data_IF_312473458639
#
_entry.id   IF_312473458639
#
_cell.length_a   1.000
_cell.length_b   1.000
_cell.length_c   1.000
_cell.angle_alpha   90.00
_cell.angle_beta   90.00
_cell.angle_gamma   90.00
#
_symmetry.space_group_name_H-M   'P 1'
#
loop_
_entity.id
_entity.type
_entity.pdbx_description
1 polymer ?
#
# COMPACT_ATOMS: atom_id res chain seq x y z
N UNK A 1 20.99 -2.89 -32.49
CA UNK A 1 21.63 -2.55 -31.59
C UNK A 1 20.19 -1.46 -31.61
N UNK A 2 18.82 -0.88 -31.06
CA UNK A 2 18.53 0.56 -30.98
C UNK A 2 19.23 1.79 -31.09
N UNK A 3 18.31 2.79 -32.25
CA UNK A 3 19.36 3.86 -32.13
C UNK A 3 18.64 4.63 -31.53
N UNK A 4 19.02 5.77 -30.16
CA UNK A 4 18.36 6.47 -29.10
C UNK A 4 18.11 7.43 -30.12
N UNK A 5 17.53 8.67 -29.72
CA UNK A 5 18.03 9.96 -30.15
C UNK A 5 19.18 10.63 -30.11
N UNK A 6 20.12 11.46 -30.84
CA UNK A 6 21.36 12.18 -30.50
C UNK A 6 20.71 12.73 -29.27
N UNK A 7 21.65 12.61 -27.97
CA UNK A 7 21.32 13.06 -26.79
C UNK A 7 20.79 12.77 -25.63
N UNK A 8 19.94 11.46 -25.72
CA UNK A 8 19.39 10.41 -25.01
C UNK A 8 20.46 9.68 -24.00
N UNK A 9 20.89 10.46 -22.80
CA UNK A 9 21.79 9.94 -21.63
C UNK A 9 21.08 8.37 -21.11
N UNK A 10 21.18 7.29 -21.58
CA UNK A 10 21.39 6.02 -21.11
C UNK A 10 22.06 5.69 -20.27
N UNK A 11 22.59 6.38 -19.37
CA UNK A 11 23.54 6.75 -17.94
C UNK A 11 22.94 7.50 -17.09
N UNK A 12 21.95 8.08 -17.21
CA UNK A 12 21.17 9.26 -16.14
C UNK A 12 20.24 8.36 -15.09
N UNK A 13 19.50 7.58 -15.78
CA UNK A 13 18.24 6.69 -15.07
C UNK A 13 18.70 5.89 -13.88
N UNK A 14 18.91 6.37 -12.30
CA UNK A 14 19.41 5.10 -11.86
C UNK A 14 18.32 4.08 -11.55
N UNK A 15 18.92 2.51 -11.62
CA UNK A 15 17.74 1.60 -11.50
C UNK A 15 17.51 1.73 -9.99
N UNK A 16 16.29 1.10 -9.87
CA UNK A 16 15.67 0.84 -8.78
C UNK A 16 16.40 0.30 -7.81
N UNK A 17 16.66 0.50 -6.14
CA UNK A 17 17.18 -0.25 -5.42
C UNK A 17 16.65 -1.37 -5.22
N UNK A 18 17.35 -2.70 -5.80
CA UNK A 18 16.95 -3.83 -5.50
C UNK A 18 16.93 -4.60 -3.81
N UNK A 19 15.65 -4.75 -3.45
CA UNK A 19 16.17 -5.61 -1.66
C UNK A 19 15.76 -7.03 -1.90
N UNK A 20 16.01 -7.94 -0.92
CA UNK A 20 16.01 -9.48 -0.75
C UNK A 20 14.70 -9.24 0.58
N UNK A 21 14.55 -8.02 1.31
CA UNK A 21 14.04 -8.11 2.22
C UNK A 21 13.70 -6.56 2.61
N UNK A 22 12.33 -5.89 3.49
CA UNK A 22 12.15 -4.57 4.04
C UNK A 22 13.05 -4.74 5.11
N UNK A 23 13.01 -3.16 5.16
CA UNK A 23 13.97 -2.92 6.09
C UNK A 23 13.05 -3.37 7.15
N UNK A 24 14.05 -3.73 8.59
CA UNK A 24 13.39 -4.24 10.02
C UNK A 24 13.16 -2.86 10.79
N UNK A 25 12.37 -3.21 11.67
CA UNK A 25 11.41 -3.06 12.48
C UNK A 25 10.16 -2.26 12.74
N UNK A 26 9.59 -1.75 13.43
CA UNK A 26 7.87 -1.23 13.70
C UNK A 26 7.71 -0.64 12.15
N UNK A 27 6.36 -1.42 11.84
CA UNK A 27 5.75 -0.44 10.62
C UNK A 27 4.62 -0.10 11.11
N UNK A 28 3.94 1.26 10.14
CA UNK A 28 2.97 1.68 10.17
C UNK A 28 2.60 1.60 8.71
N UNK A 29 1.21 1.06 8.41
CA UNK A 29 0.84 0.93 7.20
C UNK A 29 -0.48 1.64 6.94
N UNK A 30 -0.57 2.99 6.26
CA UNK A 30 -1.90 3.50 5.76
C UNK A 30 -2.45 3.46 4.20
N UNK A 31 -3.82 2.96 4.54
CA UNK A 31 -4.39 2.07 3.58
C UNK A 31 -5.83 3.11 3.08
N UNK A 32 -5.88 3.25 1.95
CA UNK A 32 -7.43 4.26 1.66
C UNK A 32 -8.51 3.34 1.61
N UNK A 33 -8.52 2.48 1.48
CA UNK A 33 -9.89 1.34 1.03
C UNK A 33 -9.31 -0.26 2.15
N UNK A 34 -10.47 -0.65 2.31
CA UNK A 34 -10.04 -1.79 3.15
C UNK A 34 -9.95 -2.90 1.64
N UNK A 35 -8.37 -2.97 1.54
CA UNK A 35 -7.57 -3.89 0.36
C UNK A 35 -6.73 -3.88 -0.24
N UNK A 36 -6.46 -2.23 -0.11
CA UNK A 36 -5.17 -1.68 -0.42
C UNK A 36 -3.85 -2.03 0.55
N UNK A 37 -4.68 -2.19 1.66
CA UNK A 37 -2.83 -3.08 2.37
C UNK A 37 -2.49 -4.13 2.02
N UNK A 38 -3.68 -5.46 1.10
CA UNK A 38 -2.89 -6.21 0.73
C UNK A 38 -2.59 -6.41 -0.38
N UNK A 39 -3.20 -5.80 -1.20
CA UNK A 39 -3.08 -5.34 -2.69
C UNK A 39 -1.62 -4.81 -3.10
N UNK A 40 -1.81 -3.75 -2.57
CA UNK A 40 -0.11 -2.66 -2.46
C UNK A 40 0.83 -3.79 -1.87
N UNK A 41 1.19 -3.13 -0.43
CA UNK A 41 1.79 -3.93 0.47
C UNK A 41 2.30 -5.12 1.11
N UNK A 42 1.18 -5.63 0.94
CA UNK A 42 1.19 -7.36 1.25
C UNK A 42 2.01 -8.09 1.53
N UNK A 43 3.04 -8.14 0.77
CA UNK A 43 3.77 -9.36 0.08
C UNK A 43 5.02 -8.78 1.83
N UNK A 44 5.48 -7.56 1.76
CA UNK A 44 6.59 -6.57 2.40
C UNK A 44 5.74 -6.76 4.03
N UNK A 45 4.49 -6.49 3.97
CA UNK A 45 4.07 -6.32 5.53
C UNK A 45 3.70 -7.86 6.26
N UNK A 46 3.44 -9.26 5.28
CA UNK A 46 3.64 -10.62 5.42
C UNK A 46 4.84 -11.01 5.65
N UNK A 47 6.25 -10.32 5.69
CA UNK A 47 7.63 -10.67 5.57
C UNK A 47 8.00 -9.81 7.12
N UNK A 48 7.51 -8.57 7.41
CA UNK A 48 7.69 -7.78 8.63
C UNK A 48 6.93 -8.79 9.45
N UNK A 49 5.81 -9.44 9.57
CA UNK A 49 4.97 -10.20 10.48
C UNK A 49 5.71 -11.58 10.53
N UNK A 50 6.17 -12.43 9.76
CA UNK A 50 6.83 -13.41 9.73
C UNK A 50 7.69 -13.18 10.57
N UNK A 51 8.84 -12.36 10.39
CA UNK A 51 10.03 -11.94 11.57
C UNK A 51 10.05 -11.16 12.78
N UNK A 52 8.75 -11.12 13.10
CA UNK A 52 8.25 -10.56 14.40
C UNK A 52 8.55 -9.30 14.34
N UNK A 53 8.72 -8.37 13.62
CA UNK A 53 8.33 -6.87 13.63
C UNK A 53 6.98 -6.51 14.04
N UNK A 54 6.63 -5.41 14.70
CA UNK A 54 5.54 -4.99 14.69
C UNK A 54 4.78 -4.36 14.07
N UNK A 55 3.50 -4.48 12.80
CA UNK A 55 3.13 -4.18 12.19
C UNK A 55 1.67 -3.50 12.52
N UNK A 56 1.42 -2.56 12.27
CA UNK A 56 -0.34 -1.63 12.56
C UNK A 56 -0.56 -1.32 10.87
N UNK A 57 -1.58 -1.57 10.65
CA UNK A 57 -2.58 -1.33 9.72
C UNK A 57 -3.56 0.12 9.82
N UNK A 58 -3.77 1.08 9.66
CA UNK A 58 -4.74 1.92 9.09
C UNK A 58 -5.44 2.07 8.28
N UNK A 59 -6.97 1.30 8.18
CA UNK A 59 -7.72 1.64 7.09
C UNK A 59 -8.30 3.00 7.19
N UNK A 60 -8.42 4.34 5.87
CA UNK A 60 -8.58 5.42 6.19
C UNK A 60 -10.05 5.50 6.09
N UNK A 61 -10.90 4.90 4.96
CA UNK A 61 -11.98 5.01 4.42
C UNK A 61 -12.87 3.29 5.12
N UNK A 62 -14.64 3.71 4.64
CA UNK A 62 -15.34 2.60 5.43
C UNK A 62 -15.40 1.53 4.08
N UNK A 63 -14.99 1.72 2.55
CA UNK A 63 -14.83 1.11 1.72
C UNK A 63 -16.40 0.67 1.28
N UNK A 64 -17.19 1.59 1.36
CA UNK A 64 -18.87 1.60 0.96
C UNK A 64 -19.14 1.81 -0.26
N UNK A 65 -18.21 2.62 -1.16
CA UNK A 65 -18.63 2.78 -2.37
C UNK A 65 -17.91 1.57 -3.10
N UNK A 66 -17.19 0.58 -2.77
CA UNK A 66 -17.08 -0.59 -3.41
C UNK A 66 -18.18 -1.85 -3.83
N UNK A 67 -19.38 -1.24 -3.60
CA UNK A 67 -20.36 -2.17 -3.80
C UNK A 67 -20.96 -1.16 -5.18
N UNK A 68 -20.85 -0.78 -6.53
CA UNK A 68 -21.45 0.22 -7.24
C UNK A 68 -22.63 -0.17 -7.35
N UNK A 69 -23.21 -1.82 -7.45
CA UNK A 69 -24.25 -2.68 -8.33
C UNK A 69 -25.30 -2.80 -6.55
N UNK A 70 -24.79 -2.94 -5.28
CA UNK A 70 -25.52 -3.16 -4.29
C UNK A 70 -25.92 -4.52 -4.08
N UNK A 71 -24.96 -5.47 -4.23
CA UNK A 71 -24.83 -6.74 -4.29
C UNK A 71 -24.94 -7.03 -2.99
N UNK A 72 -24.01 -6.21 -2.18
CA UNK A 72 -23.77 -6.99 -1.12
C UNK A 72 -24.60 -6.48 0.40
N UNK A 73 -25.98 -5.67 -0.07
CA UNK A 73 -27.04 -5.37 0.98
C UNK A 73 -26.87 -3.87 1.31
N UNK A 74 -27.12 -3.59 2.37
CA UNK A 74 -27.27 -2.25 3.34
C UNK A 74 -25.70 -1.55 3.40
N UNK A 75 -25.51 0.13 3.21
CA UNK A 75 -24.39 0.37 3.15
C UNK A 75 -23.09 -0.10 4.70
N UNK A 76 -24.29 -0.16 5.62
CA UNK A 76 -23.95 -0.44 7.11
C UNK A 76 -23.82 -1.91 7.07
N UNK A 77 -24.70 -2.78 6.40
CA UNK A 77 -24.11 -4.00 5.96
C UNK A 77 -22.42 -4.53 5.68
N UNK A 78 -22.41 -3.51 4.23
CA UNK A 78 -21.31 -4.09 3.76
C UNK A 78 -19.98 -3.25 4.02
N UNK A 79 -20.22 -1.99 4.79
CA UNK A 79 -19.46 -1.81 5.97
C UNK A 79 -18.62 -2.99 6.77
N UNK A 80 -19.77 -4.02 7.39
CA UNK A 80 -19.28 -4.34 8.57
C UNK A 80 -18.56 -5.76 7.57
N UNK A 81 -18.83 -6.09 6.53
CA UNK A 81 -18.24 -7.30 5.77
C UNK A 81 -17.09 -6.50 5.43
N UNK A 82 -16.77 -5.73 4.98
CA UNK A 82 -15.61 -5.26 4.49
C UNK A 82 -14.64 -4.93 5.78
N UNK A 83 -14.97 -4.55 6.56
CA UNK A 83 -13.86 -5.06 8.13
C UNK A 83 -13.67 -6.13 8.40
N UNK A 84 -14.76 -7.20 8.07
CA UNK A 84 -14.38 -8.48 8.31
C UNK A 84 -13.40 -9.28 7.50
N UNK A 85 -13.65 -8.83 6.15
CA UNK A 85 -12.75 -9.47 4.89
C UNK A 85 -11.48 -8.53 5.42
N UNK A 86 -10.57 -7.27 5.44
CA UNK A 86 -9.75 -6.69 6.42
C UNK A 86 -9.27 -7.32 7.12
N UNK A 87 -9.73 -7.65 8.56
CA UNK A 87 -9.11 -8.69 9.57
C UNK A 87 -8.82 -9.58 9.16
N UNK A 88 -9.64 -10.38 8.16
CA UNK A 88 -9.34 -11.89 7.59
C UNK A 88 -8.07 -11.79 7.05
N UNK A 89 -7.84 -10.78 5.93
CA UNK A 89 -6.71 -10.74 5.24
C UNK A 89 -5.60 -10.52 5.86
N UNK A 90 -5.74 -9.30 6.66
CA UNK A 90 -4.48 -9.14 7.67
C UNK A 90 -4.09 -10.54 8.83
N UNK A 91 -5.48 -11.13 8.88
CA UNK A 91 -4.75 -12.53 9.79
C UNK A 91 -3.73 -13.10 8.87
N UNK A 92 -4.47 -13.41 7.50
CA UNK A 92 -3.58 -14.18 6.77
C UNK A 92 -2.01 -13.62 6.17
N UNK A 93 -2.10 -12.82 6.72
CA UNK A 93 -0.50 -11.77 6.59
C UNK A 93 0.26 -11.84 7.85
N UNK A 94 -0.63 -12.44 8.87
CA UNK A 94 0.21 -12.26 10.25
C UNK A 94 -0.09 -10.98 11.29
N UNK A 95 -1.09 -9.96 10.71
CA UNK A 95 -1.12 -8.94 11.35
C UNK A 95 -2.42 -9.15 11.74
N UNK A 96 -2.02 -8.36 12.68
CA UNK A 96 -3.50 -8.34 14.07
C UNK A 96 -3.61 -7.00 14.80
N UNK A 97 -3.03 -5.72 14.54
CA UNK A 97 -3.02 -4.72 14.82
C UNK A 97 -3.64 -3.74 13.89
N UNK A 98 -4.93 -3.24 13.91
CA UNK A 98 -5.46 -2.68 12.30
C UNK A 98 -6.56 -1.63 13.48
N UNK A 99 -6.12 -0.64 12.73
CA UNK A 99 -7.46 0.76 13.06
C UNK A 99 -8.11 0.78 11.90
N UNK A 100 -9.29 1.58 12.43
CA UNK A 100 -10.51 1.75 11.40
C UNK A 100 -10.70 3.25 11.27
N UNK A 101 -10.46 4.44 10.64
CA UNK A 101 -10.81 5.56 10.82
C UNK A 101 -12.15 5.92 10.50
N UNK A 102 -12.44 5.41 9.56
CA UNK A 102 -14.31 5.33 8.87
C UNK A 102 -14.44 6.85 8.37
N UNK A 103 -13.48 6.85 7.65
CA UNK A 103 -14.09 8.38 6.32
C UNK A 103 -14.91 7.74 5.51
N UNK A 104 -15.85 8.15 4.90
CA UNK A 104 -16.55 7.76 3.98
C UNK A 104 -15.63 7.43 2.95
N UNK A 105 -16.03 6.22 2.00
CA UNK A 105 -15.55 6.01 0.57
C UNK A 105 -16.17 7.40 -0.38
N UNK A 106 -15.02 7.49 -1.13
CA UNK A 106 -15.19 8.60 -2.64
C UNK A 106 -15.21 9.83 -1.76
N UNK A 107 -15.16 10.37 -0.62
CA UNK A 107 -15.72 11.75 0.13
C UNK A 107 -14.62 12.32 0.86
N UNK A 108 -13.24 12.09 0.27
CA UNK A 108 -11.96 12.72 0.92
C UNK A 108 -11.54 13.75 -0.32
N UNK A 109 -11.80 15.01 -0.25
CA UNK A 109 -12.02 15.53 -1.50
C UNK A 109 -11.25 17.18 -1.19
N UNK A 110 -11.41 17.48 -0.03
CA UNK A 110 -11.18 19.19 0.73
C UNK A 110 -9.83 19.36 1.54
N UNK A 111 -9.09 20.48 1.52
CA UNK A 111 -8.15 20.50 1.51
C UNK A 111 -8.43 20.54 3.49
N UNK A 112 -9.47 20.45 4.07
CA UNK A 112 -9.77 20.21 5.52
C UNK A 112 -9.94 18.98 5.69
N UNK A 113 -10.10 17.64 4.81
CA UNK A 113 -10.46 16.84 5.26
C UNK A 113 -8.67 16.05 5.08
N UNK A 114 -8.01 16.32 4.10
CA UNK A 114 -6.82 16.45 4.10
C UNK A 114 -5.94 16.92 5.54
N UNK A 115 -6.46 17.83 5.83
CA UNK A 115 -5.76 18.36 7.40
C UNK A 115 -6.40 17.48 8.31
N UNK A 116 -7.73 16.74 8.41
CA UNK A 116 -7.99 15.98 8.99
C UNK A 116 -7.48 14.71 8.77
N UNK A 117 -6.69 14.12 8.15
CA UNK A 117 -6.03 13.07 7.80
C UNK A 117 -4.84 13.50 8.49
N UNK A 118 -3.85 14.10 7.73
CA UNK A 118 -3.43 14.74 8.85
C UNK A 118 -2.77 14.66 10.13
N UNK A 119 -3.91 15.45 10.93
CA UNK A 119 -3.95 15.24 12.63
C UNK A 119 -3.90 13.77 13.08
N UNK A 120 -4.86 12.88 12.25
CA UNK A 120 -4.24 11.41 12.74
C UNK A 120 -3.37 10.97 12.57
N UNK A 121 -3.04 11.25 11.20
CA UNK A 121 -1.89 10.40 11.21
C UNK A 121 -0.44 10.81 11.99
N UNK A 122 -0.44 11.94 12.44
CA UNK A 122 0.45 12.35 13.76
C UNK A 122 0.09 11.78 14.75
N UNK A 123 -1.18 11.37 15.32
CA UNK A 123 -1.48 10.77 16.63
C UNK A 123 -1.11 9.23 16.70
N UNK A 124 -1.18 8.65 15.07
CA UNK A 124 -0.82 7.13 15.07
C UNK A 124 0.96 7.04 14.88
N UNK A 125 1.61 8.21 14.72
CA UNK A 125 3.11 7.68 14.11
C UNK A 125 3.34 8.08 15.74
N UNK A 126 2.92 8.94 16.15
CA UNK A 126 3.53 9.52 18.30
C UNK A 126 3.46 8.23 19.00
N UNK A 127 1.97 7.60 18.53
CA UNK A 127 2.31 6.50 19.56
C UNK A 127 2.12 5.29 19.11
N UNK A 128 2.63 5.09 17.72
CA UNK A 128 3.49 3.51 17.60
C UNK A 128 4.79 3.42 17.18
N UNK A 129 5.10 4.99 16.45
CA UNK A 129 6.74 5.25 16.49
C UNK A 129 7.22 3.72 15.75
N UNK A 130 7.31 4.22 14.47
CA UNK A 130 7.41 3.21 13.53
C UNK A 130 8.48 3.71 13.19
N UNK A 131 9.14 2.92 12.52
CA UNK A 131 10.73 2.88 11.85
C UNK A 131 10.51 2.94 10.52
N UNK A 132 9.71 2.16 9.72
CA UNK A 132 9.50 2.07 8.41
C UNK A 132 7.18 2.79 8.18
N UNK A 133 7.32 3.59 7.43
CA UNK A 133 5.38 4.05 6.94
C UNK A 133 5.86 3.04 5.53
N UNK A 134 4.54 2.88 5.36
CA UNK A 134 4.37 2.66 3.89
C UNK A 134 2.43 3.91 3.86
N UNK A 135 2.69 4.09 2.32
CA UNK A 135 1.29 5.18 2.08
C UNK A 135 1.33 4.67 0.74
N UNK A 136 0.16 4.95 0.12
CA UNK A 136 0.02 4.92 -1.56
C UNK A 136 1.05 5.96 -2.07
N UNK A 137 1.21 6.14 -3.24
CA UNK A 137 2.41 6.50 -3.67
C UNK A 137 1.92 8.12 -4.30
N UNK A 138 2.84 9.00 -4.74
CA UNK A 138 2.23 10.17 -5.42
C UNK A 138 1.55 10.43 -6.01
N UNK A 139 1.40 9.16 -6.95
CA UNK A 139 0.88 9.07 -8.44
C UNK A 139 -0.20 8.11 -8.81
N UNK A 140 -1.12 7.88 -7.61
CA UNK A 140 -2.51 7.13 -7.67
C UNK A 140 -3.39 7.66 -8.26
N UNK A 141 -4.05 7.13 -9.21
CA UNK A 141 -5.43 8.18 -9.59
C UNK A 141 -6.62 8.25 -8.98
N UNK A 142 -6.85 7.56 -8.13
CA UNK A 142 -7.89 7.34 -6.81
C UNK A 142 -7.91 8.68 -5.94
N UNK A 143 -8.91 9.01 -6.16
CA UNK A 143 -8.78 10.82 -5.29
C UNK A 143 -8.60 10.36 -3.79
N UNK A 144 -9.15 9.30 -3.08
CA UNK A 144 -9.03 9.06 -1.75
C UNK A 144 -7.17 8.49 -1.38
N UNK A 145 -6.68 7.63 -2.41
CA UNK A 145 -5.44 7.33 -2.58
C UNK A 145 -4.60 9.06 -2.14
N UNK A 146 -4.62 9.88 -3.29
CA UNK A 146 -3.90 11.32 -2.99
C UNK A 146 -4.32 12.31 -2.26
N UNK A 147 -5.46 11.99 -1.69
CA UNK A 147 -5.60 12.64 -0.05
C UNK A 147 -5.23 12.20 0.93
N UNK A 148 -5.16 10.88 1.21
CA UNK A 148 -4.31 10.10 2.42
C UNK A 148 -2.70 10.47 2.23
N UNK A 149 -2.21 9.96 0.60
CA UNK A 149 -1.07 10.40 0.51
C UNK A 149 -0.43 11.56 0.75
N UNK A 150 -1.16 12.80 0.81
CA UNK A 150 -0.99 14.63 1.00
C UNK A 150 -1.18 14.58 2.49
N UNK A 151 -1.95 13.68 3.16
CA UNK A 151 -2.24 14.26 5.18
C UNK A 151 -0.88 13.12 5.57
N UNK A 152 -1.09 12.05 5.22
CA UNK A 152 0.19 11.47 5.81
C UNK A 152 1.30 12.08 5.36
N UNK A 153 2.13 12.62 4.14
CA UNK A 153 3.29 13.15 3.91
C UNK A 153 3.22 14.91 4.42
N UNK A 154 1.81 15.49 5.23
CA UNK A 154 2.20 16.68 6.01
C UNK A 154 2.55 16.08 7.83
N UNK A 155 1.96 14.98 7.83
CA UNK A 155 1.74 14.29 9.45
C UNK A 155 3.52 13.93 9.56
N UNK A 156 4.43 13.55 8.17
CA UNK A 156 5.50 13.09 8.20
C UNK A 156 6.33 13.90 8.62
N UNK A 157 5.80 15.53 7.71
CA UNK A 157 6.81 16.40 7.78
C UNK A 157 6.65 17.28 8.97
N UNK A 158 6.01 17.03 9.76
CA UNK A 158 5.29 17.66 11.71
C UNK A 158 5.99 17.24 12.60
N UNK A 159 5.99 15.65 12.43
CA UNK A 159 6.69 14.91 13.49
C UNK A 159 8.63 15.18 13.31
N UNK A 160 8.86 15.84 12.05
CA UNK A 160 10.14 15.13 11.58
C UNK A 160 10.28 14.38 11.54
N UNK A 161 9.73 13.17 10.92
CA UNK A 161 9.80 11.74 10.54
C UNK A 161 11.50 11.08 10.21
N UNK A 162 12.19 10.48 10.78
CA UNK A 162 13.28 10.07 10.45
C UNK A 162 13.56 8.81 9.66
N UNK A 163 12.45 8.10 9.75
CA UNK A 163 12.74 6.16 9.25
C UNK A 163 12.49 6.43 7.92
N UNK A 164 11.99 5.67 7.28
CA UNK A 164 11.98 4.71 5.81
C UNK A 164 10.22 5.39 5.54
N UNK A 165 9.80 6.50 4.89
CA UNK A 165 8.70 6.22 4.15
C UNK A 165 8.64 6.14 3.02
N UNK A 166 8.10 4.86 2.45
CA UNK A 166 7.39 4.04 1.20
C UNK A 166 5.86 4.57 0.95
N UNK A 167 6.32 5.07 -0.82
CA UNK A 167 4.72 4.91 -1.50
C UNK A 167 4.54 4.16 -2.29
N UNK A 168 3.45 2.98 -1.84
CA UNK A 168 3.02 1.81 -3.15
C UNK A 168 2.32 1.84 -4.05
N UNK A 169 2.16 0.92 -4.74
CA UNK A 169 1.17 0.99 -6.07
C UNK A 169 0.28 0.11 -5.53
N UNK A 170 -0.49 0.69 -6.45
CA UNK A 170 -2.15 0.20 -5.83
C UNK A 170 -2.52 -0.34 -7.47
N UNK A 171 -3.38 0.78 -7.92
CA UNK A 171 -4.08 1.10 -9.03
C UNK A 171 -2.91 1.74 -10.63
N UNK A 172 -2.37 2.58 -10.06
CA UNK A 172 -1.45 3.12 -11.05
C UNK A 172 -0.10 2.84 -10.95
N UNK A 173 0.71 1.89 -11.86
CA UNK A 173 2.10 1.32 -12.04
C UNK A 173 2.87 2.45 -11.87
N UNK A 174 4.13 2.28 -10.92
CA UNK A 174 4.81 3.63 -11.21
C UNK A 174 6.09 3.43 -11.51
N UNK A 175 7.09 4.28 -11.67
CA UNK A 175 8.77 4.52 -12.12
C UNK A 175 9.29 3.89 -10.55
N UNK A 176 10.09 2.98 -9.95
CA UNK A 176 10.42 2.92 -8.48
C UNK A 176 11.62 3.16 -8.41
N UNK A 177 11.52 3.93 -7.21
CA UNK A 177 12.77 4.29 -6.41
C UNK A 177 13.15 3.04 -5.81
N UNK A 178 12.45 1.64 -4.85
CA UNK A 178 12.93 0.77 -4.42
C UNK A 178 11.92 -0.35 -4.81
N UNK A 179 12.45 -1.63 -5.23
CA UNK A 179 11.95 -2.87 -5.55
C UNK A 179 11.92 -3.60 -4.51
N UNK A 180 11.24 -4.73 -4.06
CA UNK A 180 11.12 -5.40 -2.70
C UNK A 180 11.11 -6.96 -3.38
N UNK A 181 11.74 -8.04 -3.16
CA UNK A 181 11.50 -9.65 -3.03
C UNK A 181 10.37 -9.76 -2.47
N UNK A 182 9.08 -10.46 -2.76
CA UNK A 182 8.01 -10.48 -1.98
C UNK A 182 8.06 -12.08 -2.21
N UNK A 183 8.76 -12.84 -3.12
CA UNK A 183 8.51 -14.37 -3.18
C UNK A 183 8.59 -15.35 -2.36
N UNK A 184 9.16 -15.06 -1.58
CA UNK A 184 9.17 -15.79 -0.06
C UNK A 184 7.61 -15.56 0.98
N UNK A 185 6.99 -14.34 0.83
CA UNK A 185 5.59 -14.33 1.20
C UNK A 185 4.73 -14.60 0.02
N UNK A 186 4.45 -14.42 -1.06
CA UNK A 186 3.47 -14.66 -2.27
C UNK A 186 2.08 -15.06 -2.11
N UNK A 187 2.50 -16.72 -1.52
CA UNK A 187 1.57 -17.46 -0.77
C UNK A 187 0.30 -16.59 0.14
N UNK A 188 1.35 -16.06 0.76
CA UNK A 188 0.50 -15.55 2.24
C UNK A 188 -0.24 -14.12 1.55
N UNK A 189 0.81 -13.59 1.28
CA UNK A 189 -0.44 -12.47 0.28
C UNK A 189 -1.54 -13.16 -0.84
N UNK A 190 -1.03 -14.05 -1.46
CA UNK A 190 -2.15 -14.60 -2.38
C UNK A 190 -3.79 -14.77 -1.54
N UNK A 191 -3.37 -15.38 -0.13
CA UNK A 191 -4.50 -15.86 0.98
C UNK A 191 -5.08 -14.91 1.06
N UNK A 192 -4.37 -13.64 1.45
CA UNK A 192 -4.79 -12.34 2.10
C UNK A 192 -5.96 -12.05 0.74
N UNK A 193 -5.71 -11.55 0.05
CA UNK A 193 -6.37 -11.33 -1.48
C UNK A 193 -7.55 -12.10 -1.36
N UNK A 194 -7.91 -13.09 -1.33
CA UNK A 194 -8.73 -14.04 -1.33
C UNK A 194 -9.81 -13.97 -0.12
N UNK A 195 -9.25 -13.16 0.80
CA UNK A 195 -10.26 -13.02 1.86
C UNK A 195 -10.73 -11.87 1.41
N UNK A 196 -11.30 -11.36 0.33
CA UNK A 196 -11.66 -9.72 0.02
C UNK A 196 -12.99 -10.49 -1.41
N UNK A 197 -13.86 -11.44 -0.57
CA UNK A 197 -14.68 -11.78 -1.69
C UNK A 197 -15.85 -10.95 -2.03
N UNK A 198 -16.17 -9.77 -1.50
CA UNK A 198 -16.88 -8.69 -1.91
C UNK A 198 -16.31 -7.99 -3.47
N UNK A 199 -14.68 -7.96 -3.23
CA UNK A 199 -14.00 -7.28 -4.13
C UNK A 199 -13.67 -8.00 -5.39
N UNK A 200 -13.60 -9.45 -4.92
CA UNK A 200 -13.16 -10.26 -6.30
C UNK A 200 -14.48 -10.72 -6.90
N UNK A 201 -15.70 -10.16 -6.61
CA UNK A 201 -16.82 -10.22 -7.14
C UNK A 201 -16.82 -9.11 -8.38
N UNK A 202 -16.17 -8.27 -8.34
CA UNK A 202 -15.95 -6.95 -9.17
C UNK A 202 -14.28 -7.65 -10.29
N UNK A 203 -13.25 -7.46 -9.37
CA UNK A 203 -12.05 -7.52 -10.02
C UNK A 203 -11.67 -8.65 -9.49
N UNK A 204 -10.47 -9.34 -10.33
CA UNK A 204 -9.76 -10.50 -10.39
C UNK A 204 -8.50 -9.76 -9.56
N UNK A 205 -8.33 -9.45 -8.78
CA UNK A 205 -7.35 -9.36 -8.36
C UNK A 205 -5.59 -10.40 -8.21
N UNK A 206 -6.24 -11.20 -7.59
CA UNK A 206 -5.20 -12.34 -7.92
C UNK A 206 -4.50 -12.39 -9.03
N UNK A 207 -5.12 -12.10 -10.62
CA UNK A 207 -4.57 -12.30 -11.70
C UNK A 207 -3.59 -10.77 -11.80
N UNK A 208 -4.04 -9.51 -11.46
CA UNK A 208 -3.99 -8.53 -11.71
C UNK A 208 -2.84 -8.00 -10.90
N UNK A 209 -2.86 -8.31 -9.93
CA UNK A 209 -1.56 -7.87 -9.09
C UNK A 209 -0.62 -8.63 -8.81
N UNK A 210 -0.60 -10.13 -9.08
CA UNK A 210 0.17 -11.35 -9.07
C UNK A 210 1.12 -11.01 -10.71
N UNK A 211 0.11 -10.48 -11.73
CA UNK A 211 0.53 -9.87 -12.97
C UNK A 211 1.55 -8.75 -13.03
N UNK A 212 1.19 -8.12 -12.26
CA UNK A 212 2.35 -6.84 -11.89
C UNK A 212 3.50 -7.16 -10.45
N UNK A 213 3.29 -7.78 -9.58
CA UNK A 213 4.32 -8.65 -8.84
C UNK A 213 5.40 -9.17 -9.73
N UNK A 214 4.74 -10.08 -10.50
CA UNK A 214 5.71 -10.86 -11.53
C UNK A 214 6.64 -9.87 -12.56
N UNK A 215 6.14 -8.82 -13.02
CA UNK A 215 6.37 -7.94 -13.70
C UNK A 215 7.32 -7.30 -12.58
N UNK A 216 7.33 -6.95 -12.09
CA UNK A 216 8.60 -5.93 -11.20
C UNK A 216 10.01 -7.21 -10.49
N UNK A 217 9.61 -8.11 -10.64
CA UNK A 217 10.68 -9.53 -10.36
C UNK A 217 11.09 -9.52 -11.57
N UNK A 218 11.22 -8.56 -12.52
CA UNK A 218 11.99 -8.89 -14.11
C UNK A 218 13.19 -8.01 -14.46
N UNK A 219 13.52 -7.28 -13.69
CA UNK A 219 14.73 -6.76 -14.03
C UNK A 219 15.99 -7.26 -12.80
N UNK A 220 15.19 -7.59 -11.77
CA UNK A 220 16.09 -7.63 -10.90
C UNK A 220 16.19 -9.63 -10.34
N UNK A 221 15.63 -10.26 -10.55
CA UNK A 221 15.40 -11.76 -10.32
C UNK A 221 14.89 -12.46 -11.78
N UNK A 222 15.77 -11.56 -13.19
CA UNK A 222 14.74 -12.02 -14.16
C UNK A 222 13.82 -12.76 -14.51
N UNK A 223 13.15 -12.33 -14.05
CA UNK A 223 11.46 -12.75 -14.27
C UNK A 223 11.15 -13.90 -13.56
N UNK A 224 11.97 -14.46 -12.65
CA UNK A 224 11.37 -15.53 -11.80
C UNK A 224 11.09 -14.99 -10.13
N UNK A 225 9.95 -15.18 -9.67
CA UNK A 225 8.67 -14.79 -8.33
C UNK A 225 8.27 -13.48 -8.46
N UNK A 226 8.33 -12.71 -7.45
CA UNK A 226 7.36 -11.58 -7.68
C UNK A 226 7.57 -10.70 -6.63
N UNK A 227 7.82 -9.27 -7.05
CA UNK A 227 8.46 -8.11 -5.98
C UNK A 227 7.30 -6.97 -6.01
N UNK A 228 7.52 -6.26 -4.72
CA UNK A 228 6.46 -4.82 -4.74
C UNK A 228 7.50 -4.14 -4.88
N UNK A 229 6.89 -3.00 -5.55
CA UNK A 229 7.83 -1.67 -6.20
C UNK A 229 7.41 -0.31 -5.01
N UNK A 230 8.39 0.94 -4.96
CA UNK A 230 8.01 1.48 -3.85
C UNK A 230 8.61 3.17 -4.37
N UNK A 231 7.88 4.43 -3.97
CA UNK A 231 8.52 5.28 -4.08
C UNK A 231 9.00 5.80 -2.81
N UNK A 232 10.45 6.56 -2.81
CA UNK A 232 10.88 7.15 -1.38
C UNK A 232 10.15 8.26 -1.43
N UNK A 233 9.53 8.94 0.15
CA UNK A 233 9.10 9.88 0.24
C UNK A 233 9.70 10.69 1.11
N UNK A 234 10.28 11.76 0.47
CA UNK A 234 10.82 12.50 1.31
C UNK A 234 12.84 12.60 0.86
N UNK A 235 12.88 11.69 -0.07
CA UNK A 235 14.00 12.03 -0.40
C UNK A 235 14.35 12.69 -1.71
N UNK A 236 15.50 13.14 -2.02
CA UNK A 236 16.05 14.16 -3.27
C UNK A 236 16.75 13.08 -4.18
N UNK A 237 15.65 12.77 -5.32
CA UNK A 237 16.19 11.89 -6.75
C UNK A 237 17.11 12.86 -7.08
#
# INVERSE_FOLDING_TARGET
MPKYPDGYDVGATPLAEFRAEPTRGAVLCFAPHPDDEVIGPGGVLAQHAARGDRVRVVLATDGTAGDPDGRFGSSDAFRAQRRRESVAGLTALGVDDVAFWGYPDGCVVTAEDVEGIARRAVEELDAFGPATVYLPWSGEGHSDHRALFAGVCRALDRVGFAGEALGYEVWTAMDPDVVIDITPAADRKRAAIRCYATQLAYVDYEHVIFGLNAYRSLSFQAGRGFAEAFERIGGTR
#
